data_IF_507765610385
#
_entry.id   IF_507765610385
#
_cell.length_a   1.000
_cell.length_b   1.000
_cell.length_c   1.000
_cell.angle_alpha   90.00
_cell.angle_beta   90.00
_cell.angle_gamma   90.00
#
_symmetry.space_group_name_H-M   'P 1'
#
loop_
_entity.id
_entity.type
_entity.pdbx_description
1 polymer ?
#
# COMPACT_ATOMS: atom_id res chain seq x y z
N UNK A 1 -25.90 -32.93 -20.61
CA UNK A 1 -25.96 -33.36 -18.61
C UNK A 1 -25.61 -32.23 -17.82
N UNK A 2 -26.41 -31.92 -17.72
CA UNK A 2 -26.11 -30.42 -16.64
C UNK A 2 -24.98 -30.39 -15.96
N UNK A 3 -24.41 -29.36 -15.63
CA UNK A 3 -22.75 -29.10 -15.08
C UNK A 3 -23.25 -29.22 -13.38
N UNK A 4 -23.77 -30.46 -13.21
CA UNK A 4 -24.55 -30.25 -11.71
C UNK A 4 -25.03 -28.97 -11.45
N UNK A 5 -26.11 -28.17 -12.05
CA UNK A 5 -26.66 -26.92 -11.75
C UNK A 5 -28.22 -27.33 -12.22
N UNK A 6 -29.18 -26.75 -11.32
CA UNK A 6 -30.57 -26.99 -11.37
C UNK A 6 -31.67 -25.48 -11.09
N UNK A 7 -32.34 -25.34 -11.77
CA UNK A 7 -33.41 -24.03 -11.56
C UNK A 7 -34.60 -24.94 -11.71
N UNK A 8 -35.18 -24.80 -10.57
CA UNK A 8 -36.43 -25.56 -10.15
C UNK A 8 -37.44 -23.58 -10.41
N UNK A 9 -38.46 -23.54 -10.79
CA UNK A 9 -39.34 -22.60 -11.29
C UNK A 9 -40.48 -22.78 -10.46
N UNK A 10 -40.76 -21.96 -9.73
CA UNK A 10 -42.39 -22.28 -8.44
C UNK A 10 -43.08 -21.64 -9.26
N UNK A 11 -44.26 -22.34 -9.90
CA UNK A 11 -45.14 -21.11 -11.20
C UNK A 11 -46.60 -21.76 -10.00
N UNK A 12 -48.00 -21.10 -10.56
CA UNK A 12 -49.20 -21.15 -10.00
C UNK A 12 -49.86 -22.29 -10.97
N UNK A 13 -51.49 -22.07 -10.80
CA UNK A 13 -51.87 -22.77 -11.73
C UNK A 13 -52.72 -21.94 -12.51
N UNK A 14 -52.38 -21.62 -12.71
CA UNK A 14 -53.01 -20.28 -14.27
C UNK A 14 -52.40 -20.74 -15.39
N UNK A 15 -53.28 -20.60 -16.48
CA UNK A 15 -52.90 -20.52 -17.87
C UNK A 15 -52.67 -19.11 -19.01
N UNK A 16 -51.08 -19.15 -19.12
CA UNK A 16 -50.18 -19.49 -18.72
C UNK A 16 -49.87 -19.48 -17.56
N UNK A 17 -49.16 -20.60 -16.70
CA UNK A 17 -48.34 -20.29 -15.58
C UNK A 17 -47.45 -19.42 -15.18
N UNK A 18 -47.96 -18.69 -14.52
CA UNK A 18 -46.83 -17.33 -13.85
C UNK A 18 -46.19 -18.25 -13.18
N UNK A 19 -44.86 -17.86 -12.75
CA UNK A 19 -43.29 -17.88 -12.16
C UNK A 19 -43.64 -17.26 -10.61
N UNK A 20 -43.94 -17.54 -9.46
CA UNK A 20 -43.98 -17.27 -8.10
C UNK A 20 -41.99 -16.91 -7.90
N UNK A 21 -41.80 -18.35 -7.70
CA UNK A 21 -40.47 -18.36 -7.27
C UNK A 21 -39.12 -18.82 -8.21
N UNK A 22 -38.22 -18.91 -8.19
CA UNK A 22 -36.86 -19.57 -8.91
C UNK A 22 -36.08 -20.18 -7.46
N UNK A 23 -35.76 -21.75 -7.39
CA UNK A 23 -34.97 -22.39 -6.83
C UNK A 23 -33.80 -22.42 -7.46
N UNK A 24 -32.31 -22.30 -6.89
CA UNK A 24 -31.63 -23.11 -7.83
C UNK A 24 -30.80 -23.87 -6.63
N UNK A 25 -30.19 -24.77 -7.45
CA UNK A 25 -29.32 -25.79 -6.67
C UNK A 25 -28.22 -26.48 -7.35
N UNK A 26 -27.27 -26.41 -6.43
CA UNK A 26 -25.98 -27.32 -7.56
C UNK A 26 -25.64 -28.13 -6.48
N UNK A 27 -24.59 -28.75 -7.41
CA UNK A 27 -24.30 -30.35 -6.20
C UNK A 27 -22.35 -29.48 -6.13
N UNK A 28 -22.00 -28.80 -6.29
CA UNK A 28 -20.70 -27.93 -6.10
C UNK A 28 -20.91 -26.96 -5.14
N UNK A 29 -19.33 -26.44 -4.71
CA UNK A 29 -19.50 -25.19 -4.11
C UNK A 29 -19.91 -24.12 -4.67
N UNK A 30 -21.32 -23.99 -4.38
CA UNK A 30 -21.38 -22.56 -5.92
C UNK A 30 -22.44 -21.54 -5.07
N UNK A 31 -22.42 -19.96 -5.41
CA UNK A 31 -23.29 -18.92 -5.16
C UNK A 31 -24.35 -19.22 -5.94
N UNK A 32 -25.50 -19.89 -5.48
CA UNK A 32 -26.70 -19.67 -6.50
C UNK A 32 -27.22 -18.27 -7.04
N UNK A 33 -26.97 -17.11 -6.41
CA UNK A 33 -27.13 -15.58 -6.36
C UNK A 33 -25.99 -15.02 -7.20
N UNK A 34 -24.38 -15.28 -6.96
CA UNK A 34 -23.78 -14.55 -7.59
C UNK A 34 -22.95 -15.12 -8.83
N UNK A 35 -23.31 -16.81 -8.94
CA UNK A 35 -22.81 -17.30 -9.82
C UNK A 35 -21.16 -17.76 -9.62
N UNK A 36 -20.64 -17.64 -8.42
CA UNK A 36 -19.71 -17.92 -8.36
C UNK A 36 -19.42 -19.61 -7.60
N UNK A 37 -18.22 -19.91 -8.01
CA UNK A 37 -17.77 -21.11 -7.58
C UNK A 37 -16.51 -21.26 -6.91
N UNK A 38 -16.64 -22.00 -5.70
CA UNK A 38 -15.73 -21.79 -4.51
C UNK A 38 -14.54 -23.51 -4.57
N UNK A 39 -13.18 -23.66 -4.46
CA UNK A 39 -13.06 -24.48 -4.49
C UNK A 39 -13.15 -25.81 -2.94
N UNK A 40 -12.76 -26.75 -2.93
CA UNK A 40 -12.74 -27.99 -1.94
C UNK A 40 -12.21 -27.16 -0.71
N UNK A 41 -12.53 -27.10 0.22
CA UNK A 41 -12.19 -26.59 1.59
C UNK A 41 -10.54 -27.40 1.63
N UNK A 42 -9.46 -26.82 2.03
CA UNK A 42 -7.95 -27.92 2.35
C UNK A 42 -7.49 -27.04 3.73
N UNK A 43 -7.07 -27.64 4.56
CA UNK A 43 -6.19 -27.19 5.32
C UNK A 43 -5.48 -25.60 5.35
N UNK A 44 -4.66 -26.15 3.99
CA UNK A 44 -3.85 -24.81 3.11
C UNK A 44 -4.72 -23.38 3.15
N UNK A 45 -5.49 -23.69 2.82
CA UNK A 45 -6.93 -22.44 2.60
C UNK A 45 -6.91 -21.68 4.15
N UNK A 46 -6.47 -22.42 4.37
CA UNK A 46 -6.81 -21.55 6.36
C UNK A 46 -5.60 -21.27 6.97
N UNK A 47 -4.14 -21.56 6.06
CA UNK A 47 -2.88 -21.14 6.66
C UNK A 47 -2.72 -20.07 6.41
N UNK A 48 -2.02 -19.03 6.97
CA UNK A 48 -1.49 -17.59 6.81
C UNK A 48 0.01 -18.37 6.24
N UNK A 49 0.98 -19.52 6.76
CA UNK A 49 1.93 -20.12 6.20
C UNK A 49 1.95 -20.86 4.54
N UNK A 50 0.39 -20.74 4.52
CA UNK A 50 0.35 -21.50 3.06
C UNK A 50 0.03 -20.57 1.94
N UNK A 51 0.97 -20.54 0.78
CA UNK A 51 0.04 -19.72 -0.43
C UNK A 51 -0.83 -19.55 -0.72
N UNK A 52 -1.16 -20.59 -0.36
CA UNK A 52 -2.82 -20.58 -1.44
C UNK A 52 -3.74 -19.74 0.35
N UNK A 53 -3.33 -20.29 1.45
CA UNK A 53 -3.75 -19.44 2.34
C UNK A 53 -4.01 -17.86 2.84
N UNK A 54 -2.55 -17.73 2.31
CA UNK A 54 -1.94 -16.30 3.09
C UNK A 54 -2.42 -15.08 1.77
N UNK A 55 -2.79 -14.00 2.65
CA UNK A 55 -3.02 -12.65 1.99
C UNK A 55 -2.12 -12.53 0.84
N UNK A 56 -2.07 -12.16 -0.31
CA UNK A 56 -1.22 -12.21 -1.43
C UNK A 56 -0.29 -10.68 -1.09
N UNK A 57 -0.81 -9.67 -0.95
CA UNK A 57 -0.13 -8.65 -0.28
C UNK A 57 0.98 -8.12 0.68
N UNK A 58 0.17 -8.83 1.67
CA UNK A 58 1.18 -8.90 3.51
C UNK A 58 2.05 -10.38 3.62
N UNK A 59 1.49 -11.45 2.64
CA UNK A 59 2.03 -12.91 1.87
C UNK A 59 1.91 -13.48 3.71
N UNK A 60 0.65 -13.48 4.37
CA UNK A 60 0.36 -14.02 5.82
C UNK A 60 0.76 -13.30 6.39
N UNK A 61 1.62 -11.98 6.86
CA UNK A 61 2.52 -11.43 7.89
C UNK A 61 0.96 -10.55 8.60
N UNK A 62 0.01 -10.50 8.33
CA UNK A 62 -1.26 -9.34 8.74
C UNK A 62 -0.68 -7.93 8.95
N UNK A 63 0.35 -7.65 8.15
CA UNK A 63 1.19 -6.45 8.64
C UNK A 63 2.07 -6.05 6.35
N UNK A 64 2.19 -4.73 6.47
CA UNK A 64 2.95 -4.09 5.44
C UNK A 64 3.74 -3.64 5.85
N UNK A 65 5.39 -3.25 5.28
CA UNK A 65 6.29 -2.45 5.82
C UNK A 65 6.53 -1.35 5.18
N UNK A 66 5.87 -0.10 5.71
CA UNK A 66 6.19 1.15 5.11
C UNK A 66 6.72 1.90 6.04
N UNK A 67 7.30 3.73 4.76
CA UNK A 67 8.17 4.02 5.63
C UNK A 67 7.10 5.04 6.33
N UNK A 68 7.49 5.16 7.67
CA UNK A 68 6.98 6.40 8.76
C UNK A 68 7.54 7.53 8.28
N UNK A 69 7.21 8.30 7.38
CA UNK A 69 7.20 10.28 7.74
C UNK A 69 7.43 10.70 8.56
N UNK A 70 6.97 10.51 9.53
CA UNK A 70 7.28 11.00 11.29
C UNK A 70 8.43 10.56 12.04
N UNK A 71 9.25 9.28 11.24
CA UNK A 71 10.46 8.65 11.59
C UNK A 71 11.37 9.46 10.49
N UNK A 72 11.05 10.16 9.09
CA UNK A 72 12.07 10.52 8.46
C UNK A 72 11.71 12.44 9.08
N UNK A 73 10.89 13.15 9.36
CA UNK A 73 10.95 14.23 10.02
C UNK A 73 10.52 14.45 11.31
N UNK A 74 11.29 13.69 12.22
CA UNK A 74 10.96 13.88 14.04
C UNK A 74 10.44 14.68 14.38
N UNK A 75 11.02 16.23 13.79
CA UNK A 75 11.03 16.91 14.80
C UNK A 75 10.89 18.66 13.67
N UNK A 76 9.30 18.77 13.78
CA UNK A 76 8.37 19.64 13.12
C UNK A 76 8.65 21.06 13.31
N UNK A 77 9.80 21.41 14.45
CA UNK A 77 10.20 22.81 14.66
C UNK A 77 11.21 23.42 13.73
N UNK A 78 12.02 22.37 13.24
CA UNK A 78 13.01 22.69 11.89
C UNK A 78 12.60 22.76 10.78
N UNK A 79 13.32 23.73 10.42
CA UNK A 79 13.14 24.17 8.85
C UNK A 79 13.85 23.33 8.39
N UNK A 80 13.25 23.35 6.70
CA UNK A 80 14.10 22.26 5.45
C UNK A 80 15.83 22.66 5.41
N UNK A 81 15.76 23.75 5.40
CA UNK A 81 17.71 24.81 5.78
C UNK A 81 18.20 23.92 7.13
N UNK A 82 17.55 24.15 8.40
CA UNK A 82 17.68 23.05 9.38
C UNK A 82 18.13 21.72 9.74
N UNK A 83 17.55 21.18 8.58
CA UNK A 83 17.88 19.85 8.47
C UNK A 83 16.59 18.73 9.29
N UNK A 84 15.37 19.09 8.81
CA UNK A 84 14.38 18.92 9.26
C UNK A 84 14.04 17.17 8.95
N UNK A 85 14.63 16.84 7.06
CA UNK A 85 14.52 15.97 6.79
C UNK A 85 15.85 15.37 7.19
N UNK A 86 15.50 14.41 8.58
CA UNK A 86 16.87 13.41 9.22
C UNK A 86 18.04 12.67 8.15
N UNK A 87 17.22 11.84 7.36
CA UNK A 87 18.03 10.80 7.05
C UNK A 87 19.07 11.69 5.68
N UNK A 88 18.75 12.82 5.38
CA UNK A 88 19.88 13.68 4.52
C UNK A 88 20.90 14.33 5.36
N UNK A 89 20.68 14.41 6.77
CA UNK A 89 22.13 15.18 7.93
C UNK A 89 23.20 14.30 7.91
N UNK A 90 23.12 13.14 6.97
CA UNK A 90 24.48 12.65 7.08
C UNK A 90 25.47 12.47 6.03
N UNK A 91 26.46 12.49 6.24
CA UNK A 91 27.59 12.55 5.24
C UNK A 91 26.93 11.95 3.59
N UNK A 92 26.56 10.84 3.90
CA UNK A 92 26.55 9.91 3.16
C UNK A 92 25.33 10.36 1.61
N UNK A 93 24.42 11.40 2.70
CA UNK A 93 23.30 11.93 1.62
C UNK A 93 22.95 13.01 1.84
N UNK A 94 24.29 13.50 1.81
CA UNK A 94 24.35 15.48 2.01
C UNK A 94 24.04 16.23 0.29
N UNK A 95 24.52 15.18 -0.53
CA UNK A 95 23.51 15.87 -1.96
C UNK A 95 21.83 15.71 -2.00
N UNK A 96 21.12 14.54 -1.36
CA UNK A 96 19.69 14.89 -1.11
C UNK A 96 19.63 16.14 -0.39
N UNK A 97 20.18 16.65 0.36
CA UNK A 97 20.01 17.83 1.38
C UNK A 97 19.98 19.41 0.04
N UNK A 98 21.65 19.30 -0.99
CA UNK A 98 22.04 20.03 -1.43
C UNK A 98 20.58 20.17 -2.79
N UNK A 99 20.16 19.23 -3.21
CA UNK A 99 19.18 19.00 -4.43
C UNK A 99 17.78 19.07 -3.38
N UNK A 100 17.73 18.92 -2.15
CA UNK A 100 16.17 19.65 -1.89
C UNK A 100 16.36 21.23 -1.54
N UNK A 101 17.42 21.92 -1.29
CA UNK A 101 17.31 23.15 -1.37
C UNK A 101 17.29 23.78 -2.92
N UNK A 102 17.78 23.30 -3.71
CA UNK A 102 18.34 23.71 -4.73
C UNK A 102 16.48 23.99 -5.65
N UNK A 103 15.90 22.70 -5.62
CA UNK A 103 14.39 21.90 -5.83
C UNK A 103 13.26 23.51 -4.91
N UNK A 104 13.90 23.32 -4.14
CA UNK A 104 12.88 24.29 -3.10
C UNK A 104 13.23 25.36 -3.77
N UNK A 105 13.89 26.32 -3.85
CA UNK A 105 14.14 27.71 -4.66
C UNK A 105 13.43 27.97 -5.43
N UNK A 106 13.63 26.45 -6.54
CA UNK A 106 13.25 26.74 -7.79
C UNK A 106 11.69 26.65 -7.83
N UNK A 107 10.66 26.35 -6.77
CA UNK A 107 9.23 25.64 -6.95
C UNK A 107 8.82 26.74 -5.88
N UNK A 108 9.73 27.94 -4.76
CA UNK A 108 9.05 28.35 -4.25
C UNK A 108 8.73 27.47 -2.78
N UNK A 109 9.33 26.90 -2.17
CA UNK A 109 9.14 26.23 -1.04
C UNK A 109 9.59 26.63 -0.19
N UNK A 110 9.47 27.05 0.80
CA UNK A 110 10.22 27.98 1.80
C UNK A 110 11.42 27.03 2.53
N UNK A 111 12.54 27.92 2.39
CA UNK A 111 13.58 26.64 3.16
C UNK A 111 13.78 27.19 4.87
N UNK A 112 13.20 28.20 4.87
CA UNK A 112 13.56 28.51 6.47
C UNK A 112 12.72 28.82 7.45
N UNK A 113 10.94 28.37 7.23
CA UNK A 113 9.78 28.00 7.71
C UNK A 113 9.87 26.17 8.38
N UNK A 114 9.87 26.48 9.70
CA UNK A 114 9.34 25.12 10.50
C UNK A 114 8.56 24.28 9.92
N UNK A 115 9.08 22.85 9.61
CA UNK A 115 8.21 21.91 8.94
C UNK A 115 6.83 22.11 9.36
N UNK A 116 6.06 22.05 10.43
CA UNK A 116 4.83 22.26 10.84
C UNK A 116 3.95 23.37 10.41
N UNK A 117 4.36 24.62 9.89
CA UNK A 117 4.21 25.56 9.23
C UNK A 117 4.11 25.79 8.07
N UNK A 118 4.95 24.92 7.06
CA UNK A 118 4.38 24.53 5.70
C UNK A 118 3.22 24.09 5.53
N UNK A 119 2.40 24.43 4.13
CA UNK A 119 1.08 23.92 3.81
C UNK A 119 1.44 22.64 3.72
N UNK A 120 0.35 22.06 3.58
CA UNK A 120 -0.19 20.11 3.32
C UNK A 120 0.41 20.52 1.81
N UNK A 121 0.50 21.14 0.85
CA UNK A 121 1.26 20.87 -0.37
C UNK A 121 2.69 21.04 -0.47
N UNK A 122 3.08 21.71 0.48
CA UNK A 122 4.56 22.14 0.67
C UNK A 122 5.10 20.79 1.23
N UNK A 123 4.67 20.67 2.24
CA UNK A 123 4.79 19.03 3.05
C UNK A 123 4.99 17.63 2.11
N UNK A 124 4.31 17.49 0.80
CA UNK A 124 3.77 16.69 0.51
C UNK A 124 4.74 16.75 -0.67
N UNK A 125 4.63 17.86 -1.42
CA UNK A 125 5.92 18.28 -2.54
C UNK A 125 7.65 17.44 -1.97
N UNK A 126 7.73 17.70 -0.58
CA UNK A 126 9.13 17.44 -0.12
C UNK A 126 9.39 15.96 -0.02
N UNK A 127 7.91 15.28 0.21
CA UNK A 127 8.07 13.37 0.74
C UNK A 127 8.03 12.91 -0.74
N UNK A 128 6.85 13.93 -1.41
CA UNK A 128 6.03 12.39 -2.66
C UNK A 128 6.71 13.09 -4.22
N UNK A 129 7.40 14.29 -3.82
CA UNK A 129 8.19 14.57 -4.93
C UNK A 129 7.14 15.52 -6.31
N UNK A 130 7.87 15.88 -7.25
CA UNK A 130 7.16 15.99 -8.69
C UNK A 130 7.34 15.01 -9.90
N UNK A 131 7.36 13.60 -9.67
CA UNK A 131 7.20 12.52 -10.77
C UNK A 131 8.68 12.04 -11.01
N UNK A 132 9.11 11.50 -12.09
CA UNK A 132 10.11 10.35 -11.97
C UNK A 132 11.37 11.36 -12.02
N UNK A 133 12.20 10.32 -11.75
CA UNK A 133 14.22 10.92 -11.30
C UNK A 133 14.25 10.93 -12.71
N UNK A 134 13.69 12.25 -13.18
CA UNK A 134 14.47 13.02 -14.33
C UNK A 134 15.17 14.01 -14.00
N UNK A 135 16.29 14.72 -15.13
CA UNK A 135 17.23 15.58 -14.38
C UNK A 135 16.40 17.24 -15.02
N UNK A 136 16.22 17.58 -13.59
CA UNK A 136 15.43 19.07 -13.28
C UNK A 136 14.05 18.69 -12.08
N UNK A 137 13.97 17.50 -11.87
CA UNK A 137 12.63 17.14 -11.38
C UNK A 137 13.09 16.51 -9.83
N UNK A 138 11.96 17.30 -8.87
CA UNK A 138 12.79 17.10 -7.51
C UNK A 138 11.83 15.23 -7.08
N UNK A 139 12.95 14.58 -6.52
CA UNK A 139 12.32 13.25 -6.89
C UNK A 139 11.59 12.89 -5.14
N UNK A 140 11.74 13.54 -4.34
CA UNK A 140 11.01 13.44 -3.47
C UNK A 140 11.50 12.09 -2.50
N UNK A 141 11.30 12.37 -0.69
CA UNK A 141 11.44 11.51 -0.01
C UNK A 141 11.27 10.38 -0.35
N UNK A 142 10.00 9.95 -0.56
CA UNK A 142 9.27 8.48 -1.06
C UNK A 142 10.25 7.91 -1.91
N UNK A 143 10.90 9.07 -3.02
CA UNK A 143 11.74 7.95 -4.40
C UNK A 143 12.80 7.58 -3.87
N UNK A 144 13.45 8.29 -2.93
CA UNK A 144 15.15 8.44 -1.85
C UNK A 144 14.72 6.76 -1.26
N UNK A 145 13.79 6.92 -0.67
CA UNK A 145 13.53 5.38 0.03
C UNK A 145 13.37 4.54 -0.66
N UNK A 146 12.65 4.50 -2.19
CA UNK A 146 11.94 3.26 -3.00
C UNK A 146 13.96 2.79 -3.87
N UNK A 147 14.39 4.32 -3.96
CA UNK A 147 15.66 3.60 -4.24
C UNK A 147 16.51 2.52 -3.42
N UNK A 148 16.62 3.59 -1.67
CA UNK A 148 17.32 2.54 -0.60
C UNK A 148 16.70 0.90 -0.72
N UNK A 149 15.31 0.99 -0.94
CA UNK A 149 15.20 -0.64 -1.09
C UNK A 149 15.31 -1.64 -1.78
N UNK A 150 16.17 -0.77 -3.17
CA UNK A 150 16.46 -1.58 -4.52
C UNK A 150 17.71 -1.67 -3.83
N UNK A 151 18.77 -1.19 -2.93
CA UNK A 151 19.61 -1.47 -2.54
C UNK A 151 20.06 -2.62 -1.19
N UNK A 152 18.93 -2.43 -0.93
CA UNK A 152 18.36 -3.55 0.64
C UNK A 152 19.10 -4.92 0.61
N UNK A 153 19.96 -5.46 -0.25
CA UNK A 153 21.07 -6.22 0.03
C UNK A 153 22.18 -6.30 0.31
N UNK A 154 22.84 -4.51 0.38
CA UNK A 154 23.14 -3.94 1.41
C UNK A 154 23.33 -3.98 2.91
N UNK A 155 24.12 -4.65 3.60
CA UNK A 155 23.72 -4.59 5.22
C UNK A 155 23.50 -3.49 5.73
N UNK A 156 24.77 -2.09 5.31
CA UNK A 156 24.21 -0.77 6.20
C UNK A 156 22.85 0.03 5.49
N UNK A 157 22.43 -0.47 4.42
CA UNK A 157 21.18 -0.43 3.65
C UNK A 157 20.24 -0.82 4.46
N UNK A 158 19.76 -1.77 4.79
CA UNK A 158 19.15 -2.33 5.82
C UNK A 158 19.03 -1.58 7.31
N UNK A 159 20.04 -1.31 7.62
CA UNK A 159 20.13 -0.88 8.78
C UNK A 159 19.51 0.45 8.87
N UNK A 160 19.95 1.00 7.95
CA UNK A 160 19.24 3.07 7.62
C UNK A 160 18.03 2.54 7.34
N UNK A 161 17.26 1.64 6.63
CA UNK A 161 16.30 1.76 6.36
C UNK A 161 15.06 0.94 7.44
N UNK A 162 15.87 0.13 8.53
CA UNK A 162 14.85 -0.32 9.89
C UNK A 162 14.67 0.89 10.80
N UNK A 163 15.04 1.74 10.71
CA UNK A 163 14.94 3.17 11.79
C UNK A 163 13.78 4.06 11.44
N UNK A 164 13.64 3.83 9.78
CA UNK A 164 12.38 4.61 9.05
C UNK A 164 11.02 4.11 9.15
N UNK A 165 11.50 2.25 8.91
CA UNK A 165 10.00 1.42 8.37
C UNK A 165 9.29 1.07 9.67
N UNK A 166 8.04 1.29 9.63
CA UNK A 166 6.88 1.04 10.56
C UNK A 166 6.22 0.54 9.82
N UNK A 167 5.65 -0.99 10.86
CA UNK A 167 4.43 -1.83 10.53
C UNK A 167 3.14 -1.01 10.41
N UNK A 168 2.25 -1.12 9.59
CA UNK A 168 1.01 -0.88 9.46
C UNK A 168 -0.29 -1.76 9.15
N UNK A 169 -1.28 -2.47 9.60
CA UNK A 169 -1.95 -3.21 8.85
C UNK A 169 -2.14 -3.39 7.69
N UNK A 170 -1.99 -4.35 7.02
CA UNK A 170 -2.16 -4.78 5.75
C UNK A 170 -3.97 -4.10 5.35
N UNK A 171 -4.29 -3.25 4.37
CA UNK A 171 -4.87 -3.00 4.08
C UNK A 171 -6.07 -3.78 3.04
N UNK A 172 -5.34 -4.63 2.77
CA UNK A 172 -6.05 -5.95 2.23
C UNK A 172 -7.16 -6.94 3.01
N UNK A 173 -5.75 -7.65 4.09
CA UNK A 173 -6.75 -8.53 5.35
C UNK A 173 -7.08 -7.69 6.38
N UNK A 174 -6.77 -6.56 6.45
CA UNK A 174 -7.13 -6.07 7.80
C UNK A 174 -5.88 -6.35 9.18
N UNK A 175 -5.09 -7.49 8.67
CA UNK A 175 -3.91 -7.80 9.56
C UNK A 175 -4.85 -9.04 9.90
N UNK A 176 -5.50 -10.04 9.02
CA UNK A 176 -6.24 -11.25 9.76
C UNK A 176 -5.39 -12.63 9.59
N UNK A 177 -4.33 -11.94 8.40
CA UNK A 177 -3.32 -12.84 8.54
C UNK A 177 -3.80 -13.95 6.79
#
# INVERSE_FOLDING_TARGET
MGRGKVNIRVTDESDPPNTLAIWRYSSGLHCAECDLSYQEPTPSLFSFNSPLGACETCRGFGRVIGIDYGLVVPDDAKTLRGGAVRPWQTQSYRECQEDLEKFARKRGVPLDTPWRELSAAQRRWVIEGEGEWNKGVWYGAQRFFAWLESRSYKMHVRVLLSRYRAYTPCETCGGAR
#
